data_IF_651846905427
#
_entry.id   IF_651846905427
#
_cell.length_a   1.000
_cell.length_b   1.000
_cell.length_c   1.000
_cell.angle_alpha   90.00
_cell.angle_beta   90.00
_cell.angle_gamma   90.00
#
_symmetry.space_group_name_H-M   'P 1'
#
loop_
_entity.id
_entity.type
_entity.pdbx_description
1 polymer ?
#
# COMPACT_ATOMS: atom_id res chain seq x y z
N UNK A 1 -63.62 -7.73 5.51
CA UNK A 1 -62.51 -8.79 5.69
C UNK A 1 -61.02 -8.04 4.91
N UNK A 2 -60.29 -7.20 5.85
CA UNK A 2 -59.62 -6.15 5.26
C UNK A 2 -58.39 -7.26 5.45
N UNK A 3 -57.49 -7.97 4.54
CA UNK A 3 -56.43 -8.30 4.49
C UNK A 3 -54.85 -7.19 4.28
N UNK A 4 -54.78 -6.91 5.98
CA UNK A 4 -53.09 -6.34 5.82
C UNK A 4 -52.27 -6.81 5.49
N UNK A 5 -51.47 -6.70 4.21
CA UNK A 5 -50.39 -6.72 3.73
C UNK A 5 -49.54 -6.32 4.92
N UNK A 6 -48.46 -6.78 5.10
CA UNK A 6 -46.98 -6.49 5.66
C UNK A 6 -46.10 -6.60 4.52
N UNK A 7 -45.62 -5.45 4.19
CA UNK A 7 -44.44 -5.51 3.73
C UNK A 7 -43.26 -5.33 3.76
N UNK A 8 -42.56 -6.86 4.33
CA UNK A 8 -41.43 -7.00 4.47
C UNK A 8 -40.73 -5.64 3.99
N UNK A 9 -39.96 -4.87 4.70
CA UNK A 9 -38.86 -4.43 4.05
C UNK A 9 -37.18 -5.25 4.39
N UNK A 10 -36.83 -5.94 2.93
CA UNK A 10 -36.31 -6.64 2.70
C UNK A 10 -34.83 -5.69 2.64
N UNK A 11 -34.23 -5.82 3.81
CA UNK A 11 -32.55 -5.12 3.75
C UNK A 11 -32.08 -6.54 3.47
N UNK A 12 -31.68 -6.19 2.19
CA UNK A 12 -30.45 -7.44 1.30
C UNK A 12 -28.76 -7.03 2.30
N UNK A 13 -29.04 -8.00 2.75
CA UNK A 13 -27.64 -7.95 3.48
C UNK A 13 -27.06 -8.21 2.56
N UNK A 14 -25.82 -7.13 1.74
CA UNK A 14 -24.44 -7.63 1.22
C UNK A 14 -23.93 -8.24 1.22
N UNK A 15 -23.13 -9.88 1.36
CA UNK A 15 -22.17 -10.37 1.10
C UNK A 15 -21.26 -9.33 1.66
N UNK A 16 -20.62 -9.77 2.56
CA UNK A 16 -18.69 -8.96 3.04
C UNK A 16 -18.40 -9.35 1.47
N UNK A 17 -18.46 -8.50 0.45
CA UNK A 17 -17.34 -8.06 -0.46
C UNK A 17 -16.33 -7.57 0.45
N UNK A 18 -14.87 -8.48 -0.38
CA UNK A 18 -13.59 -7.99 0.36
C UNK A 18 -13.33 -6.73 -0.19
N UNK A 19 -13.46 -5.73 0.42
CA UNK A 19 -13.33 -4.34 0.04
C UNK A 19 -12.10 -4.20 -1.10
N UNK A 20 -12.48 -3.51 -1.95
CA UNK A 20 -11.36 -2.95 -2.84
C UNK A 20 -10.41 -2.41 -2.78
N UNK A 21 -9.20 -2.19 -2.99
CA UNK A 21 -7.40 -2.08 -2.69
C UNK A 21 -8.43 -0.21 -2.41
N UNK A 22 -9.09 0.19 -2.90
CA UNK A 22 -9.03 1.98 -2.60
C UNK A 22 -10.05 2.31 -1.40
N UNK A 23 -10.58 1.27 -1.10
CA UNK A 23 -11.75 1.28 0.54
C UNK A 23 -11.04 1.17 1.85
N UNK A 24 -9.99 0.18 1.47
CA UNK A 24 -8.95 -0.42 1.93
C UNK A 24 -8.12 0.79 2.49
N UNK A 25 -7.67 1.91 1.88
CA UNK A 25 -7.17 2.75 2.11
C UNK A 25 -7.88 4.48 2.80
N UNK A 26 -9.08 4.22 2.43
CA UNK A 26 -10.11 5.14 2.89
C UNK A 26 -10.32 4.88 4.58
N UNK A 27 -10.47 3.81 4.67
CA UNK A 27 -11.06 3.29 6.07
C UNK A 27 -9.68 3.26 6.92
N UNK A 28 -8.25 3.68 6.33
CA UNK A 28 -7.06 3.76 6.66
C UNK A 28 -6.62 1.99 7.43
N UNK A 29 -8.01 1.00 6.34
CA UNK A 29 -6.82 -0.39 6.77
C UNK A 29 -6.12 -0.66 5.94
N UNK A 30 -5.00 -0.14 6.19
CA UNK A 30 -3.62 -0.22 5.45
C UNK A 30 -2.36 -1.82 5.52
N UNK A 31 -3.50 -2.55 6.85
CA UNK A 31 -3.46 -3.84 6.25
C UNK A 31 -3.46 -5.07 6.08
N UNK A 32 -5.26 -4.50 5.91
CA UNK A 32 -6.02 -5.04 4.59
C UNK A 32 -5.16 -5.05 3.17
N UNK A 33 -5.14 -3.75 3.12
CA UNK A 33 -4.46 -3.21 2.03
C UNK A 33 -3.17 -3.91 1.35
N UNK A 34 -1.92 -3.78 1.96
CA UNK A 34 -1.00 -4.99 2.34
C UNK A 34 -1.26 -6.65 2.04
N UNK A 35 -2.59 -7.11 2.34
CA UNK A 35 -2.58 -8.31 1.60
C UNK A 35 -3.20 -8.46 0.49
N UNK A 36 -4.10 -7.15 -0.28
CA UNK A 36 -4.98 -7.60 -1.26
C UNK A 36 -3.44 -7.12 -2.24
N UNK A 37 -2.79 -6.94 -2.20
CA UNK A 37 -1.37 -5.99 -2.81
C UNK A 37 -0.37 -7.38 -2.52
N UNK A 38 -0.21 -8.03 -1.77
CA UNK A 38 0.93 -9.23 -1.50
C UNK A 38 -0.05 -10.51 -2.52
N UNK A 39 -1.29 -10.59 -2.66
CA UNK A 39 -1.89 -11.82 -3.28
C UNK A 39 -1.88 -11.09 -4.81
N UNK A 40 -1.92 -9.83 -5.31
CA UNK A 40 -1.60 -9.47 -6.61
C UNK A 40 -0.41 -9.28 -7.14
N UNK A 41 0.61 -9.57 -6.14
CA UNK A 41 2.20 -9.56 -6.52
C UNK A 41 2.16 -11.23 -6.39
N UNK A 42 1.86 -12.06 -6.18
CA UNK A 42 2.14 -13.32 -6.23
C UNK A 42 1.54 -13.42 -7.97
N UNK A 43 0.92 -12.95 -8.38
CA UNK A 43 0.30 -13.06 -9.77
C UNK A 43 0.95 -12.55 -10.86
N UNK A 44 1.16 -11.49 -10.58
CA UNK A 44 2.27 -10.57 -10.99
C UNK A 44 3.41 -9.86 -10.11
N UNK A 45 4.49 -10.30 -10.24
CA UNK A 45 5.60 -10.18 -9.03
C UNK A 45 6.59 -8.81 -9.46
N UNK A 46 6.33 -8.35 -10.62
CA UNK A 46 6.96 -7.74 -11.59
C UNK A 46 5.89 -6.03 -11.82
N UNK A 47 4.85 -6.25 -11.37
CA UNK A 47 3.59 -4.91 -11.59
C UNK A 47 4.17 -3.94 -10.93
N UNK A 48 4.88 -2.73 -11.31
CA UNK A 48 5.25 -1.77 -10.75
C UNK A 48 4.65 -1.24 -10.26
N UNK A 49 2.89 -0.64 -10.43
CA UNK A 49 1.62 -0.44 -9.60
C UNK A 49 1.81 -0.65 -7.90
N UNK A 50 1.62 -2.36 -8.09
CA UNK A 50 1.38 -3.04 -7.24
C UNK A 50 2.67 -3.19 -6.46
N UNK A 51 3.68 -2.75 -6.90
CA UNK A 51 5.48 -2.43 -5.99
C UNK A 51 5.03 -0.93 -5.09
N UNK A 52 4.31 0.03 -5.91
CA UNK A 52 4.40 1.00 -5.53
C UNK A 52 3.36 0.96 -4.55
N UNK A 53 2.32 0.71 -4.78
CA UNK A 53 1.04 0.99 -3.58
C UNK A 53 1.06 -0.42 -2.46
N UNK A 54 2.18 -1.70 -2.65
CA UNK A 54 2.77 -2.19 -1.59
C UNK A 54 3.74 -1.57 -0.97
N UNK A 55 4.48 -0.93 -1.19
CA UNK A 55 5.85 -0.19 -0.55
C UNK A 55 4.80 1.22 0.56
N UNK A 56 4.29 1.64 -0.41
CA UNK A 56 3.18 2.89 0.42
C UNK A 56 1.84 2.14 1.48
N UNK A 57 1.46 0.99 1.51
CA UNK A 57 0.58 0.57 2.14
C UNK A 57 1.51 0.05 3.42
N UNK A 58 2.44 -0.47 3.61
CA UNK A 58 3.60 -0.86 4.27
C UNK A 58 4.28 0.34 5.59
N UNK A 59 4.63 1.26 4.53
CA UNK A 59 5.36 2.50 4.96
C UNK A 59 3.83 3.14 6.25
N UNK A 60 2.87 3.30 5.71
CA UNK A 60 1.68 3.92 6.10
C UNK A 60 1.14 2.79 7.41
N UNK A 61 1.41 1.75 7.25
CA UNK A 61 1.43 0.85 8.47
C UNK A 61 2.73 0.34 9.31
N UNK A 62 3.42 1.46 9.05
CA UNK A 62 5.05 1.77 10.49
C UNK A 62 5.85 0.16 10.01
N UNK A 63 5.66 -0.71 8.98
CA UNK A 63 6.74 -1.45 8.17
C UNK A 63 7.48 -0.97 7.56
N UNK A 64 8.34 -0.21 7.80
CA UNK A 64 9.28 0.93 7.04
C UNK A 64 10.34 -0.27 6.64
N UNK A 65 11.18 -1.16 7.23
CA UNK A 65 11.68 -2.13 6.56
C UNK A 65 11.41 -2.66 5.29
N UNK A 66 9.74 -3.07 5.30
CA UNK A 66 9.38 -4.22 4.21
C UNK A 66 8.89 -2.97 2.81
N UNK A 67 8.86 -1.73 3.19
CA UNK A 67 8.48 -0.59 2.31
C UNK A 67 10.44 -0.27 1.80
N UNK A 68 10.88 0.26 2.28
CA UNK A 68 12.35 0.36 1.94
C UNK A 68 13.13 -1.01 1.11
N UNK A 69 12.86 -2.22 1.13
CA UNK A 69 13.06 -3.35 -0.09
C UNK A 69 11.75 -2.69 -0.71
N UNK A 70 10.73 -2.66 -0.97
CA UNK A 70 10.21 -2.40 -2.09
C UNK A 70 10.27 -1.23 -2.99
N UNK A 71 10.80 -0.19 -2.25
CA UNK A 71 11.46 0.87 -2.85
C UNK A 71 12.50 0.54 -3.62
N UNK A 72 13.60 -0.32 -2.78
CA UNK A 72 14.88 -0.54 -3.62
C UNK A 72 14.06 -1.12 -4.89
N UNK A 73 13.61 -2.29 -4.72
CA UNK A 73 13.33 -3.33 -5.64
C UNK A 73 12.79 -2.40 -7.03
N UNK A 74 11.41 -1.23 -6.71
CA UNK A 74 11.21 -0.28 -7.68
C UNK A 74 12.18 0.77 -8.29
N UNK A 75 13.51 0.80 -7.58
CA UNK A 75 14.49 1.85 -7.48
C UNK A 75 15.47 0.34 -9.17
N UNK A 76 15.27 -0.85 -9.22
CA UNK A 76 16.23 -1.50 -10.27
C UNK A 76 15.39 -1.88 -11.10
N UNK A 77 14.35 -0.99 -11.30
CA UNK A 77 13.36 -1.37 -12.39
C UNK A 77 13.76 -0.60 -13.79
N UNK A 78 13.50 -0.59 -15.02
CA UNK A 78 14.07 0.37 -16.10
C UNK A 78 12.76 1.75 -15.50
N UNK A 79 13.38 2.72 -16.21
CA UNK A 79 12.78 4.16 -15.80
C UNK A 79 12.07 4.38 -14.24
N UNK A 80 13.20 4.06 -13.49
CA UNK A 80 12.66 4.19 -12.05
C UNK A 80 12.22 5.59 -11.55
N UNK A 81 11.37 5.66 -10.86
CA UNK A 81 11.01 7.37 -10.62
C UNK A 81 12.21 7.47 -9.47
N UNK A 82 13.37 8.59 -9.69
CA UNK A 82 14.31 9.16 -8.68
C UNK A 82 13.21 9.71 -7.10
N UNK A 83 11.88 9.81 -6.72
CA UNK A 83 10.97 9.68 -5.85
C UNK A 83 10.98 8.79 -4.55
N UNK A 84 11.98 7.48 -5.33
CA UNK A 84 11.82 6.40 -4.86
C UNK A 84 13.14 6.37 -3.95
N UNK A 85 14.32 7.35 -4.17
CA UNK A 85 15.17 7.19 -2.97
C UNK A 85 15.08 8.54 -1.91
N UNK A 86 13.57 9.07 -1.88
CA UNK A 86 13.23 10.29 -1.09
C UNK A 86 12.17 9.10 -0.24
N UNK A 87 11.76 8.50 -0.64
CA UNK A 87 10.88 7.21 0.05
C UNK A 87 11.14 6.26 0.66
N UNK A 88 13.03 5.95 0.54
CA UNK A 88 13.31 5.17 0.84
C UNK A 88 14.19 6.14 1.63
N UNK A 89 14.57 7.11 1.70
CA UNK A 89 15.53 8.25 3.13
C UNK A 89 14.13 8.45 3.89
N UNK A 90 13.05 8.32 4.15
CA UNK A 90 12.05 8.17 4.95
C UNK A 90 11.84 7.00 5.29
N UNK A 91 11.72 6.03 5.04
CA UNK A 91 11.80 4.61 5.66
C UNK A 91 12.96 4.59 6.65
N UNK A 92 14.19 4.85 6.30
CA UNK A 92 15.41 4.98 6.97
C UNK A 92 15.30 5.39 7.58
N UNK A 93 14.80 7.18 8.03
CA UNK A 93 14.52 8.01 9.12
C UNK A 93 13.88 7.63 9.97
N UNK A 94 12.34 6.89 9.68
CA UNK A 94 11.48 6.17 10.98
C UNK A 94 12.04 4.92 11.69
N UNK A 95 13.12 4.42 10.82
CA UNK A 95 13.98 3.11 11.83
C UNK A 95 14.68 3.69 12.23
N UNK A 96 15.19 5.21 12.55
CA UNK A 96 16.20 5.38 13.50
C UNK A 96 17.40 4.90 13.01
N UNK A 97 17.66 4.71 11.63
CA UNK A 97 19.08 4.85 11.46
C UNK A 97 19.86 5.58 10.25
N UNK A 98 19.86 6.54 11.63
CA UNK A 98 20.56 7.76 10.84
C UNK A 98 21.73 8.04 9.99
N UNK A 99 22.76 6.37 9.87
CA UNK A 99 23.54 6.83 9.15
C UNK A 99 23.29 6.16 7.75
N UNK A 100 22.30 5.32 7.19
CA UNK A 100 21.99 5.43 6.33
C UNK A 100 21.16 6.30 5.75
N UNK A 101 20.06 7.18 6.43
CA UNK A 101 19.91 8.58 5.93
C UNK A 101 20.95 9.28 5.18
N UNK A 102 21.49 9.58 5.28
CA UNK A 102 22.76 10.70 5.24
C UNK A 102 23.16 10.50 4.15
N UNK A 103 23.61 9.37 3.16
CA UNK A 103 23.85 8.99 2.34
C UNK A 103 22.82 8.66 1.17
N UNK A 104 21.16 8.10 1.71
CA UNK A 104 20.21 7.97 1.23
C UNK A 104 19.24 9.60 0.41
N UNK A 105 19.77 10.33 1.38
CA UNK A 105 19.61 12.12 1.30
C UNK A 105 20.43 12.80 -0.16
N UNK A 106 21.10 12.45 -0.10
CA UNK A 106 22.39 12.93 -0.82
C UNK A 106 22.18 12.54 -2.52
N UNK A 107 22.10 11.08 -2.53
CA UNK A 107 21.41 10.32 -3.39
C UNK A 107 20.33 11.10 -4.31
N UNK A 108 19.38 11.39 -3.54
CA UNK A 108 18.15 12.44 -4.02
C UNK A 108 18.15 13.82 -4.62
N UNK A 109 19.57 14.20 -3.99
CA UNK A 109 19.83 15.34 -4.43
C UNK A 109 20.29 16.11 -5.68
N UNK A 110 21.09 15.04 -6.26
CA UNK A 110 21.77 15.25 -7.47
C UNK A 110 20.74 15.40 -8.58
N UNK A 111 20.00 16.55 -9.21
CA UNK A 111 19.60 17.13 -10.33
C UNK A 111 20.70 17.66 -11.32
#
# INVERSE_FOLDING_TARGET
MARRENSTAGHSAKAPSIPIFKQLLEIRNCKGAVTVLQFKRMADPCDKKTLEWLAYAHFHHAEHDKALLLYKELLEMPEADPAYHIFSAACLFYMANYDEVKEAALKGTSR
#
